data_IF_420334895634
#
_entry.id   IF_420334895634
#
_cell.length_a   1.000
_cell.length_b   1.000
_cell.length_c   1.000
_cell.angle_alpha   90.00
_cell.angle_beta   90.00
_cell.angle_gamma   90.00
#
_symmetry.space_group_name_H-M   'P 1'
#
loop_
_entity.id
_entity.type
_entity.pdbx_description
1 polymer ?
#
# COMPACT_ATOMS: atom_id res chain seq x y z
N UNK A 1 -15.06 -7.43 -18.73
CA UNK A 1 -15.23 -6.18 -17.51
C UNK A 1 -13.92 -6.77 -16.39
N UNK A 2 -13.70 -5.29 -15.44
CA UNK A 2 -12.90 -5.64 -14.33
C UNK A 2 -13.38 -6.32 -13.21
N UNK A 3 -12.31 -6.75 -12.87
CA UNK A 3 -12.64 -8.03 -11.39
C UNK A 3 -13.20 -7.00 -10.45
N UNK A 4 -13.02 -5.82 -10.17
CA UNK A 4 -13.00 -4.89 -9.16
C UNK A 4 -12.61 -3.65 -9.11
N UNK A 5 -11.91 -2.93 -8.10
CA UNK A 5 -11.06 -1.63 -8.35
C UNK A 5 -10.10 -2.07 -7.08
N UNK A 6 -8.95 -1.21 -6.91
CA UNK A 6 -8.13 -1.41 -6.38
C UNK A 6 -7.60 0.00 -6.04
N UNK A 7 -7.70 0.65 -4.67
CA UNK A 7 -7.65 2.31 -4.55
C UNK A 7 -6.21 2.74 -3.50
N UNK A 8 -5.57 3.01 -4.20
CA UNK A 8 -4.64 3.62 -3.27
C UNK A 8 -4.50 4.88 -3.21
N UNK A 9 -4.11 4.59 -1.69
CA UNK A 9 -4.50 5.64 -0.50
C UNK A 9 -3.24 6.34 -0.84
N UNK A 10 -2.77 7.36 -1.00
CA UNK A 10 -1.35 7.92 -0.82
C UNK A 10 -1.09 9.33 -0.80
N UNK A 11 0.06 9.38 -0.06
CA UNK A 11 0.16 11.21 -0.23
C UNK A 11 1.27 11.52 -1.25
N UNK A 12 0.25 12.93 -1.64
CA UNK A 12 1.23 13.82 -2.70
C UNK A 12 2.78 13.99 -2.65
N UNK A 13 3.54 13.06 -3.96
CA UNK A 13 4.87 13.18 -3.78
C UNK A 13 5.57 14.87 -3.59
N UNK A 14 6.05 15.01 -2.67
CA UNK A 14 6.70 16.38 -2.35
C UNK A 14 7.35 16.16 -1.23
N UNK A 15 8.88 16.69 -1.45
CA UNK A 15 10.26 17.14 -0.65
C UNK A 15 9.96 17.05 1.02
N UNK A 16 10.38 16.66 1.85
CA UNK A 16 10.42 16.64 2.93
C UNK A 16 9.05 16.35 3.53
N UNK A 17 8.29 15.78 2.99
CA UNK A 17 6.54 15.31 3.33
C UNK A 17 6.47 13.66 3.36
N UNK A 18 7.04 13.29 2.45
CA UNK A 18 7.05 11.69 2.46
C UNK A 18 7.71 11.20 2.84
N UNK A 19 8.00 9.74 3.43
CA UNK A 19 9.10 8.85 3.92
C UNK A 19 10.56 9.63 4.45
N UNK A 20 9.90 10.74 5.77
CA UNK A 20 10.31 11.64 6.61
C UNK A 20 11.69 10.31 7.26
N UNK A 21 11.18 9.49 7.76
CA UNK A 21 12.41 8.65 8.80
C UNK A 21 13.74 8.02 8.05
N UNK A 22 13.26 8.11 6.67
CA UNK A 22 14.25 7.75 5.73
C UNK A 22 15.41 9.48 5.02
N UNK A 23 14.91 10.52 5.48
CA UNK A 23 15.67 11.71 4.85
C UNK A 23 16.78 12.06 6.14
N UNK A 24 17.18 11.67 7.33
CA UNK A 24 18.52 11.45 7.93
C UNK A 24 19.55 10.46 7.24
N UNK A 25 19.33 9.60 6.52
CA UNK A 25 19.74 8.84 6.51
C UNK A 25 20.64 8.46 4.70
N UNK A 26 19.49 8.84 4.27
CA UNK A 26 19.85 8.98 2.43
C UNK A 26 19.41 10.57 1.70
N UNK A 27 18.86 11.27 2.82
CA UNK A 27 18.59 12.82 1.88
C UNK A 27 16.80 12.42 1.52
N UNK A 28 16.41 13.63 2.05
CA UNK A 28 15.41 14.17 1.37
C UNK A 28 14.96 14.25 -0.47
N UNK A 29 15.79 14.31 -1.34
CA UNK A 29 15.77 14.11 -2.61
C UNK A 29 15.96 12.59 -3.03
N UNK A 30 16.96 11.95 -2.50
CA UNK A 30 16.99 10.34 -2.47
C UNK A 30 15.21 9.81 -2.00
N UNK A 31 14.97 9.92 -1.07
CA UNK A 31 13.93 9.82 -0.20
C UNK A 31 12.34 10.26 -1.38
N UNK A 32 12.70 11.18 -1.77
CA UNK A 32 11.68 11.32 -2.47
C UNK A 32 11.23 10.79 -3.90
N UNK A 33 12.47 10.35 -4.54
CA UNK A 33 12.86 9.57 -5.59
C UNK A 33 11.97 8.09 -5.54
N UNK A 34 12.05 7.72 -4.56
CA UNK A 34 11.96 6.39 -3.51
C UNK A 34 10.77 6.22 -3.88
N UNK A 35 10.39 7.08 -2.91
CA UNK A 35 8.43 7.60 -3.05
C UNK A 35 7.87 7.14 -3.94
N UNK A 36 8.63 7.97 -4.78
CA UNK A 36 7.53 7.86 -6.39
C UNK A 36 7.99 6.82 -6.79
N UNK A 37 8.54 6.24 -6.72
CA UNK A 37 9.04 5.10 -7.36
C UNK A 37 8.03 3.87 -6.58
N UNK A 38 7.84 3.65 -5.67
CA UNK A 38 6.70 3.16 -5.02
C UNK A 38 5.31 3.60 -5.08
N UNK A 39 4.90 4.70 -5.54
CA UNK A 39 4.01 4.88 -5.67
C UNK A 39 3.53 4.34 -7.36
N UNK A 40 4.48 4.60 -8.25
CA UNK A 40 4.38 4.16 -9.45
C UNK A 40 4.56 2.61 -9.50
N UNK A 41 5.46 1.85 -8.81
CA UNK A 41 5.21 0.29 -8.76
C UNK A 41 3.55 -0.30 -8.15
N UNK A 42 3.35 0.52 -7.15
CA UNK A 42 1.94 -0.09 -6.76
C UNK A 42 0.73 0.41 -7.75
N UNK A 43 0.90 1.58 -8.35
CA UNK A 43 -0.09 1.80 -9.35
C UNK A 43 -0.09 0.83 -10.30
N UNK A 44 1.28 0.24 -11.20
CA UNK A 44 1.46 -0.72 -12.31
C UNK A 44 0.75 -2.26 -11.86
N UNK A 45 1.16 -2.61 -10.58
CA UNK A 45 0.93 -3.38 -9.90
C UNK A 45 -0.96 -3.51 -9.88
N UNK A 46 -1.54 -2.38 -9.38
CA UNK A 46 -2.95 -2.53 -9.34
C UNK A 46 -3.55 -2.04 -10.69
N UNK A 47 -2.91 -2.22 -11.63
CA UNK A 47 -3.45 -2.06 -13.15
C UNK A 47 -3.32 -3.39 -14.02
N UNK A 48 -1.93 -4.08 -13.68
CA UNK A 48 -1.55 -5.44 -14.06
C UNK A 48 -2.33 -6.34 -13.12
N UNK A 49 -2.88 -6.22 -12.33
CA UNK A 49 -4.36 -7.06 -11.28
C UNK A 49 -5.59 -7.14 -12.14
N UNK A 50 -5.84 -6.58 -13.22
CA UNK A 50 -6.98 -6.40 -13.83
C UNK A 50 -8.43 -5.60 -13.53
N UNK A 51 -7.42 -5.24 -11.76
CA UNK A 51 -8.80 -4.09 -11.60
C UNK A 51 -8.84 -2.32 -12.03
N UNK A 52 -9.55 -1.93 -11.78
CA UNK A 52 -10.14 -0.54 -11.90
C UNK A 52 -9.35 0.12 -10.83
N UNK A 53 -8.17 1.02 -10.92
CA UNK A 53 -7.24 1.62 -10.54
C UNK A 53 -7.74 3.15 -10.06
N UNK A 54 -7.51 3.40 -9.14
CA UNK A 54 -8.16 4.53 -7.99
C UNK A 54 -7.10 5.07 -7.47
N UNK A 55 -6.78 6.35 -7.39
CA UNK A 55 -5.66 7.06 -6.88
C UNK A 55 -6.30 8.32 -6.02
N UNK A 56 -6.90 7.63 -4.36
CA UNK A 56 -6.53 9.23 -3.36
C UNK A 56 -6.04 9.31 -3.10
N UNK A 57 -5.38 11.09 -2.92
CA UNK A 57 -4.11 11.43 -3.18
C UNK A 57 -4.36 12.74 -2.00
N UNK A 58 -3.33 13.48 -0.90
CA UNK A 58 -3.23 14.50 -0.48
C UNK A 58 -3.45 15.43 -1.33
N UNK A 59 -4.19 16.85 -0.69
CA UNK A 59 -4.68 17.84 -1.65
C UNK A 59 -3.49 18.61 -1.83
N UNK A 60 -3.29 18.93 -3.42
CA UNK A 60 -2.42 20.19 -4.13
C UNK A 60 -2.26 19.61 -5.32
N UNK A 61 -0.70 20.39 -6.40
CA UNK A 61 -0.81 20.27 -7.24
C UNK A 61 -0.97 19.21 -8.45
N UNK A 62 -0.85 19.16 -9.23
CA UNK A 62 -1.11 17.71 -9.93
C UNK A 62 0.43 16.95 -9.95
N UNK A 63 0.22 15.66 -10.39
CA UNK A 63 2.09 15.34 -10.28
C UNK A 63 2.13 13.97 -11.37
N UNK A 64 3.11 13.54 -12.17
CA UNK A 64 2.72 12.88 -13.14
C UNK A 64 2.55 11.41 -12.59
N UNK A 65 2.49 10.67 -12.01
CA UNK A 65 1.90 9.71 -11.62
C UNK A 65 0.45 9.09 -11.34
N UNK A 66 -0.09 10.60 -11.33
CA UNK A 66 -1.53 10.60 -11.89
C UNK A 66 -2.11 9.53 -12.65
N UNK A 67 -1.44 10.12 -13.88
CA UNK A 67 -1.75 9.37 -15.22
C UNK A 67 -1.76 8.01 -15.35
N UNK A 68 -0.81 7.31 -14.32
CA UNK A 68 -1.05 5.65 -14.39
C UNK A 68 -2.59 5.07 -13.15
N UNK A 69 -3.61 5.94 -12.95
CA UNK A 69 -4.92 5.78 -12.16
C UNK A 69 -5.72 5.95 -13.17
N UNK A 70 -7.04 5.28 -13.27
CA UNK A 70 -8.13 5.12 -14.11
C UNK A 70 -9.28 6.39 -13.54
N UNK A 71 -8.61 6.78 -12.04
CA UNK A 71 -10.04 8.03 -11.62
C UNK A 71 -8.87 8.23 -10.55
N UNK A 72 -8.28 9.78 -10.52
CA UNK A 72 -8.06 10.45 -9.17
C UNK A 72 -8.70 11.07 -8.80
N UNK A 73 -8.97 11.86 -7.53
CA UNK A 73 -9.56 12.49 -6.38
C UNK A 73 -8.58 12.50 -4.94
N UNK A 74 -8.63 13.87 -4.45
CA UNK A 74 -7.87 14.50 -3.14
C UNK A 74 -8.70 13.89 -1.83
N UNK A 75 -8.30 13.54 -1.30
CA UNK A 75 -8.77 13.18 -0.27
C UNK A 75 -9.26 14.23 0.80
N UNK A 76 -10.52 13.96 1.66
CA UNK A 76 -11.05 14.77 2.36
C UNK A 76 -10.97 14.40 3.86
N UNK A 77 -11.14 15.47 4.97
CA UNK A 77 -10.98 14.80 6.79
C UNK A 77 -9.72 15.94 7.35
N UNK A 78 -10.24 15.71 8.53
CA UNK A 78 -8.89 16.34 9.18
C UNK A 78 -8.04 15.60 9.71
N UNK A 79 -8.59 14.29 9.87
CA UNK A 79 -7.80 13.22 10.73
C UNK A 79 -7.36 12.29 9.33
N UNK A 80 -6.26 11.49 9.75
CA UNK A 80 -5.98 10.56 8.93
C UNK A 80 -7.36 9.45 8.56
N UNK A 81 -7.98 9.15 9.68
CA UNK A 81 -9.25 8.23 10.03
C UNK A 81 -10.31 8.71 8.52
N UNK A 82 -10.46 9.84 9.12
CA UNK A 82 -11.47 10.79 8.34
C UNK A 82 -10.96 10.36 6.81
N UNK A 83 -10.02 10.90 6.36
CA UNK A 83 -9.61 10.75 4.92
C UNK A 83 -9.61 9.25 4.43
N UNK A 84 -9.08 8.51 5.32
CA UNK A 84 -9.30 6.78 4.98
C UNK A 84 -10.83 6.58 4.48
N UNK A 85 -11.58 6.87 5.37
CA UNK A 85 -13.21 6.35 5.28
C UNK A 85 -14.20 7.68 4.39
N UNK A 86 -13.43 8.82 3.89
CA UNK A 86 -13.80 9.48 3.40
C UNK A 86 -13.55 8.65 1.27
N UNK A 87 -12.18 8.09 1.70
CA UNK A 87 -11.68 7.78 -0.20
C UNK A 87 -12.20 6.58 -0.21
N UNK A 88 -12.56 5.54 0.76
CA UNK A 88 -13.43 4.36 0.60
C UNK A 88 -14.66 4.55 0.27
N UNK A 89 -15.45 5.77 0.69
CA UNK A 89 -16.99 6.00 0.43
C UNK A 89 -16.88 6.64 -0.60
N UNK A 90 -16.33 7.33 -0.67
CA UNK A 90 -15.93 7.88 -2.38
C UNK A 90 -16.13 7.00 -3.47
N UNK A 91 -15.03 6.39 -3.48
CA UNK A 91 -14.59 5.02 -4.41
C UNK A 91 -15.83 4.46 -4.44
N UNK A 92 -16.71 4.09 -3.38
CA UNK A 92 -17.90 3.07 -3.40
C UNK A 92 -19.02 4.06 -3.97
N UNK A 93 -18.92 4.94 -4.29
CA UNK A 93 -20.12 6.13 -4.78
C UNK A 93 -19.90 6.67 -6.14
N UNK A 94 -18.58 6.15 -6.72
CA UNK A 94 -18.12 6.27 -8.17
C UNK A 94 -18.53 4.98 -9.17
N UNK A 95 -18.02 3.31 -7.92
CA UNK A 95 -17.81 2.80 -8.23
C UNK A 95 -19.01 1.69 -8.24
N UNK A 96 -20.53 1.99 -8.28
CA UNK A 96 -21.33 1.19 -7.35
C UNK A 96 -21.43 -0.65 -7.25
N UNK A 97 -21.79 -1.04 -6.19
CA UNK A 97 -22.05 -2.67 -6.55
C UNK A 97 -20.30 -3.13 -6.86
N UNK A 98 -19.37 -2.36 -7.28
CA UNK A 98 -17.94 -2.73 -7.53
C UNK A 98 -16.96 -3.26 -5.83
N UNK A 99 -16.47 -4.46 -5.76
CA UNK A 99 -15.79 -4.85 -4.69
C UNK A 99 -14.06 -4.01 -4.79
N UNK A 100 -14.10 -3.34 -3.64
CA UNK A 100 -13.15 -2.41 -3.56
C UNK A 100 -12.26 -2.73 -2.31
N UNK A 101 -10.61 -2.30 -2.97
CA UNK A 101 -9.28 -3.06 -1.77
C UNK A 101 -8.70 -1.79 -1.82
N UNK A 102 -8.30 -1.47 -0.49
CA UNK A 102 -7.87 -0.02 -0.58
C UNK A 102 -6.92 -0.80 0.32
N UNK A 103 -5.35 0.07 -0.33
CA UNK A 103 -3.98 -0.22 -0.01
C UNK A 103 -3.00 1.30 -0.09
N UNK A 104 -2.48 1.09 1.03
CA UNK A 104 -1.00 1.93 0.84
C UNK A 104 -0.22 2.50 -0.20
N UNK A 105 1.31 2.84 -0.10
CA UNK A 105 2.17 3.11 -0.70
C UNK A 105 3.76 2.53 0.08
N UNK A 106 3.09 1.68 1.11
CA UNK A 106 4.27 1.33 2.11
C UNK A 106 4.91 -0.37 1.41
N UNK A 107 4.24 -0.62 0.71
CA UNK A 107 4.27 -2.32 0.28
C UNK A 107 4.43 -2.02 -0.90
N UNK A 108 5.89 -2.38 -1.91
CA UNK A 108 5.73 -1.72 -3.06
C UNK A 108 5.86 -3.43 -3.65
N UNK A 109 6.05 -4.53 -2.62
CA UNK A 109 6.60 -5.92 -3.36
C UNK A 109 5.00 -6.19 -3.14
N UNK A 110 3.91 -5.31 -2.75
CA UNK A 110 3.05 -6.18 -3.55
C UNK A 110 2.54 -6.71 -4.86
N UNK A 111 2.86 -7.66 -5.54
CA UNK A 111 1.92 -8.43 -7.11
C UNK A 111 0.83 -8.09 -7.64
N UNK A 112 1.08 -8.40 -8.64
CA UNK A 112 -0.61 -7.98 -9.59
C UNK A 112 -1.50 -9.25 -8.96
N UNK A 113 -0.94 -10.84 -8.83
CA UNK A 113 -1.84 -11.94 -8.48
C UNK A 113 -2.20 -11.68 -7.33
N UNK A 114 -0.95 -11.21 -5.98
CA UNK A 114 -1.89 -11.35 -5.02
C UNK A 114 -3.08 -10.16 -4.55
N UNK A 115 -3.02 -9.30 -5.54
CA UNK A 115 -3.82 -8.01 -5.42
C UNK A 115 -5.38 -8.59 -6.12
N UNK A 116 -4.84 -9.38 -6.95
CA UNK A 116 -6.40 -10.06 -7.79
C UNK A 116 -6.74 -10.84 -6.88
N UNK A 117 -5.87 -11.95 -6.01
CA UNK A 117 -6.15 -12.69 -5.23
C UNK A 117 -7.10 -11.79 -4.04
N UNK A 118 -6.59 -10.88 -3.70
CA UNK A 118 -7.35 -10.55 -2.53
C UNK A 118 -8.74 -9.64 -2.92
N UNK A 119 -9.03 -9.44 -3.91
CA UNK A 119 -10.35 -9.00 -4.76
C UNK A 119 -11.06 -10.32 -5.19
N UNK A 120 -10.47 -11.48 -5.63
CA UNK A 120 -10.86 -12.91 -6.04
C UNK A 120 -11.94 -13.40 -4.21
N UNK A 121 -11.21 -12.89 -2.85
CA UNK A 121 -11.71 -13.30 -1.97
C UNK A 121 -12.76 -12.97 -1.46
N UNK A 122 -13.17 -11.72 -2.25
CA UNK A 122 -14.49 -10.74 -1.56
C UNK A 122 -15.26 -11.45 -2.19
N UNK A 123 -15.33 -12.41 -3.46
CA UNK A 123 -16.71 -13.12 -3.46
C UNK A 123 -17.49 -14.31 -2.82
N UNK A 124 -16.90 -14.20 -1.88
CA UNK A 124 -17.08 -15.40 -0.48
C UNK A 124 -16.78 -14.47 1.03
N UNK A 125 -16.41 -13.02 1.30
CA UNK A 125 -16.08 -12.68 2.01
C UNK A 125 -16.76 -11.18 2.00
N UNK A 126 -17.69 -10.69 3.10
CA UNK A 126 -17.53 -9.50 3.41
C UNK A 126 -16.88 -8.36 3.12
N UNK A 127 -15.69 -8.87 4.03
CA UNK A 127 -14.24 -7.93 4.01
C UNK A 127 -13.39 -8.69 4.23
N UNK A 128 -11.69 -7.99 4.01
CA UNK A 128 -10.23 -8.63 3.83
C UNK A 128 -9.50 -7.44 4.33
N UNK A 129 -8.66 -8.07 5.20
CA UNK A 129 -7.66 -7.29 6.01
C UNK A 129 -6.06 -8.34 5.32
N UNK A 130 -5.42 -7.01 5.32
CA UNK A 130 -3.75 -7.72 5.26
C UNK A 130 -3.33 -7.43 6.04
N UNK A 131 -2.65 -7.45 7.08
CA UNK A 131 -1.87 -7.26 8.32
C UNK A 131 -0.47 -7.17 8.10
N UNK A 132 0.33 -5.66 9.10
CA UNK A 132 1.41 -5.68 8.68
C UNK A 132 2.14 -6.77 9.88
N UNK A 133 3.31 -6.61 9.48
CA UNK A 133 3.90 -7.70 10.24
C UNK A 133 4.64 -6.68 11.57
N UNK A 134 4.64 -5.79 11.56
CA UNK A 134 5.14 -4.73 12.88
C UNK A 134 3.73 -3.90 13.25
N UNK A 135 2.28 -4.16 12.99
CA UNK A 135 0.69 -3.39 13.66
C UNK A 135 0.64 -3.17 12.40
N UNK A 136 -0.45 -2.72 12.51
CA UNK A 136 -1.27 -1.97 11.55
C UNK A 136 -1.68 -2.93 10.80
N UNK A 137 -2.19 -2.29 9.17
CA UNK A 137 -2.51 -2.82 8.08
C UNK A 137 -2.05 -2.63 6.71
N UNK A 138 -1.70 -3.42 5.42
CA UNK A 138 -1.25 -2.49 4.46
C UNK A 138 -2.37 -2.52 3.12
N UNK A 139 -3.55 -3.57 3.53
CA UNK A 139 -5.12 -3.77 3.10
C UNK A 139 -6.20 -3.74 3.60
N UNK A 140 -7.08 -3.16 3.57
CA UNK A 140 -8.60 -3.05 3.67
C UNK A 140 -9.38 -3.58 2.50
N UNK A 141 -10.10 -4.62 2.18
CA UNK A 141 -11.14 -4.51 1.36
C UNK A 141 -12.85 -4.79 1.53
N UNK A 142 -13.65 -4.94 0.79
CA UNK A 142 -15.32 -5.06 1.08
C UNK A 142 -15.57 -5.55 -0.24
N UNK A 143 -16.50 -6.09 -0.26
CA UNK A 143 -17.21 -6.45 -1.07
C UNK A 143 -18.94 -5.89 -1.55
N UNK A 144 -18.97 -4.96 -0.47
CA UNK A 144 -20.37 -3.92 -0.84
C UNK A 144 -19.81 -2.76 0.28
N UNK A 145 -20.77 -1.81 -0.14
CA UNK A 145 -20.22 -0.01 0.29
C UNK A 145 -20.02 -0.58 1.82
N UNK A 146 -18.10 0.16 1.68
CA UNK A 146 -17.24 0.23 3.44
C UNK A 146 -18.71 0.69 4.40
N UNK A 147 -18.32 0.33 5.50
CA UNK A 147 -18.94 1.13 6.60
C UNK A 147 -17.28 2.04 6.94
N UNK A 148 -17.73 2.80 8.15
CA UNK A 148 -16.67 4.01 8.59
C UNK A 148 -16.04 2.68 9.18
N UNK A 149 -14.43 2.95 9.17
CA UNK A 149 -13.23 2.31 9.83
C UNK A 149 -12.34 3.70 10.83
N UNK A 150 -12.38 4.67 11.05
CA UNK A 150 -11.62 5.82 10.89
C UNK A 150 -11.45 5.49 12.39
N UNK A 151 -12.44 5.44 13.43
CA UNK A 151 -12.06 4.70 15.17
C UNK A 151 -10.88 3.79 15.22
N UNK A 152 -10.05 3.07 14.55
CA UNK A 152 -9.26 2.20 14.42
C UNK A 152 -7.79 2.98 14.62
N UNK A 153 -7.32 4.10 13.93
CA UNK A 153 -6.47 5.17 13.78
C UNK A 153 -6.19 5.90 15.01
N UNK A 154 -7.73 6.03 16.13
CA UNK A 154 -7.16 6.66 17.41
C UNK A 154 -5.80 5.56 18.14
N UNK A 155 -6.00 4.05 17.99
CA UNK A 155 -5.43 2.44 18.91
C UNK A 155 -4.26 2.92 18.13
N UNK A 156 -2.30 2.43 18.77
CA UNK A 156 -1.89 2.08 18.59
C UNK A 156 -1.75 1.21 17.54
N UNK A 157 -0.31 1.54 16.25
CA UNK A 157 -0.73 0.20 15.51
C UNK A 157 -0.94 -0.77 15.82
N UNK A 158 -0.12 -1.08 17.22
CA UNK A 158 -0.38 -2.28 17.24
C UNK A 158 -1.79 -3.49 17.37
N UNK A 159 -2.57 -2.61 17.26
CA UNK A 159 -3.92 -2.94 18.14
C UNK A 159 -4.56 -2.86 17.42
N UNK A 160 -4.26 -1.82 16.57
CA UNK A 160 -5.43 -1.80 15.01
C UNK A 160 -6.00 -2.83 14.18
N UNK A 161 -5.06 -4.23 13.83
CA UNK A 161 -5.66 -5.10 13.40
C UNK A 161 -6.96 -5.89 14.14
N UNK A 162 -6.73 -5.63 15.24
CA UNK A 162 -7.81 -6.22 16.28
C UNK A 162 -8.95 -5.46 16.49
N UNK A 163 -9.01 -4.50 16.90
CA UNK A 163 -9.41 -3.43 16.50
C UNK A 163 -10.46 -2.93 15.64
N UNK A 164 -10.29 -3.13 14.57
CA UNK A 164 -10.73 -3.26 12.85
C UNK A 164 -11.51 -4.19 13.07
N UNK A 165 -10.90 -5.81 13.41
CA UNK A 165 -11.74 -6.55 13.32
C UNK A 165 -12.67 -6.97 14.40
N UNK A 166 -12.66 -6.39 15.88
CA UNK A 166 -14.18 -6.15 16.38
C UNK A 166 -15.32 -4.94 15.37
N UNK A 167 -14.88 -4.24 15.36
CA UNK A 167 -15.81 -3.21 13.92
C UNK A 167 -16.51 -3.77 12.93
N UNK A 168 -15.48 -4.47 12.24
CA UNK A 168 -15.69 -5.94 11.19
C UNK A 168 -16.96 -6.69 11.56
N UNK A 169 -16.88 -7.35 12.66
CA UNK A 169 -17.92 -8.45 13.42
C UNK A 169 -19.09 -7.70 14.20
N UNK A 170 -18.93 -6.47 15.12
CA UNK A 170 -20.15 -6.05 15.12
C UNK A 170 -21.15 -5.22 14.41
N UNK A 171 -20.60 -4.67 12.64
CA UNK A 171 -20.98 -4.91 11.96
C UNK A 171 -21.46 -6.35 10.82
N UNK A 172 -22.04 -7.50 11.24
CA UNK A 172 -21.84 -8.66 11.44
C UNK A 172 -21.39 -9.10 9.97
N UNK A 173 -19.88 -8.74 9.37
CA UNK A 173 -19.13 -9.07 8.16
C UNK A 173 -18.48 -10.15 8.15
N UNK A 174 -19.04 -11.19 7.55
CA UNK A 174 -17.95 -12.27 7.61
C UNK A 174 -16.00 -12.07 7.06
N UNK A 175 -14.72 -11.99 7.61
CA UNK A 175 -14.03 -11.08 7.22
C UNK A 175 -12.76 -12.11 6.61
N UNK A 176 -12.57 -11.96 5.65
CA UNK A 176 -10.70 -12.74 5.78
C UNK A 176 -9.99 -12.34 6.33
N UNK A 177 -9.03 -13.09 6.68
CA UNK A 177 -7.28 -12.12 6.89
C UNK A 177 -6.27 -12.57 5.44
N UNK A 178 -5.76 -12.10 4.85
CA UNK A 178 -4.36 -12.28 3.98
C UNK A 178 -3.39 -12.67 4.42
N UNK A 179 -2.03 -13.07 3.87
CA UNK A 179 -0.12 -12.84 4.41
C UNK A 179 -0.39 -11.57 4.86
N UNK A 180 0.86 -11.73 5.65
CA UNK A 180 0.90 -10.88 6.83
C UNK A 180 2.06 -10.18 5.63
N UNK A 181 2.43 -8.73 5.56
CA UNK A 181 3.37 -8.30 4.87
C UNK A 181 4.36 -6.87 5.57
N UNK A 182 5.29 -6.62 5.46
CA UNK A 182 6.10 -5.39 6.20
C UNK A 182 5.66 -4.02 5.16
N UNK A 183 5.97 -3.40 6.11
CA UNK A 183 6.45 -1.46 5.40
C UNK A 183 7.17 -1.54 5.30
N UNK A 184 7.65 -0.45 4.52
CA UNK A 184 9.02 0.26 4.02
C UNK A 184 8.68 1.63 4.73
N UNK A 185 9.33 1.74 6.03
CA UNK A 185 9.41 2.67 6.87
C UNK A 185 10.97 3.75 7.26
N UNK A 186 11.87 2.84 7.11
CA UNK A 186 12.96 2.96 7.99
C UNK A 186 13.64 2.06 6.96
N UNK A 187 14.88 2.54 7.65
CA UNK A 187 16.39 2.24 6.68
C UNK A 187 16.78 0.53 6.15
N UNK A 188 16.06 0.06 7.04
CA UNK A 188 16.18 -1.37 7.58
C UNK A 188 15.02 -2.65 6.76
N UNK A 189 14.08 -1.57 6.79
CA UNK A 189 12.83 -1.98 5.64
C UNK A 189 13.47 -2.24 4.17
N UNK A 190 13.99 -0.79 4.08
CA UNK A 190 14.23 -0.39 2.63
C UNK A 190 15.74 -1.58 2.30
N UNK A 191 16.58 -1.58 3.33
CA UNK A 191 17.22 -3.18 2.99
C UNK A 191 16.79 -4.47 2.95
N UNK A 192 15.64 -4.25 3.56
CA UNK A 192 15.11 -6.13 3.40
C UNK A 192 13.98 -6.20 2.39
N UNK A 193 13.46 -4.47 1.83
CA UNK A 193 13.37 -5.07 0.25
C UNK A 193 14.01 -4.94 -0.83
N UNK A 194 15.26 -4.42 -0.91
CA UNK A 194 16.34 -4.73 -1.66
C UNK A 194 16.50 -5.80 -2.07
N UNK A 195 16.47 -6.81 -0.82
CA UNK A 195 17.40 -8.41 -0.95
C UNK A 195 16.37 -8.92 -1.35
N UNK A 196 14.87 -8.40 -0.81
CA UNK A 196 13.97 -9.39 -1.29
C UNK A 196 13.85 -9.07 -3.30
N UNK A 197 13.81 -7.86 -3.14
CA UNK A 197 14.07 -7.26 -4.91
C UNK A 197 15.10 -8.50 -5.38
N UNK A 198 16.39 -8.76 -5.02
CA UNK A 198 17.29 -9.17 -5.32
C UNK A 198 17.02 -11.28 -5.49
N UNK A 199 16.08 -11.40 -4.80
CA UNK A 199 16.04 -12.96 -4.57
C UNK A 199 14.78 -13.07 -5.77
N UNK A 200 13.96 -12.19 -6.05
CA UNK A 200 12.93 -12.28 -7.19
C UNK A 200 13.43 -12.29 -8.27
N UNK A 201 14.34 -11.67 -8.96
CA UNK A 201 15.70 -11.42 -10.15
C UNK A 201 16.09 -12.62 -10.50
N UNK A 202 16.80 -13.35 -8.94
CA UNK A 202 17.35 -14.41 -9.29
C UNK A 202 16.41 -15.91 -9.65
N UNK A 203 15.01 -15.79 -9.09
CA UNK A 203 14.48 -16.53 -9.56
C UNK A 203 13.24 -16.21 -10.61
N UNK A 204 13.23 -15.25 -12.02
CA UNK A 204 13.01 -15.02 -12.76
C UNK A 204 11.09 -14.73 -12.35
N UNK A 205 10.88 -14.25 -11.15
CA UNK A 205 9.46 -13.67 -11.06
C UNK A 205 8.76 -13.20 -11.71
N UNK A 206 7.46 -13.36 -12.16
CA UNK A 206 6.80 -12.56 -13.02
C UNK A 206 6.61 -11.36 -12.49
N UNK A 207 7.41 -11.02 -11.68
CA UNK A 207 6.71 -9.30 -10.69
C UNK A 207 7.70 -9.32 -10.16
N UNK A 208 8.19 -7.72 -10.44
CA UNK A 208 9.46 -7.24 -9.71
C UNK A 208 9.10 -5.61 -9.98
N UNK A 209 8.84 -4.93 -8.73
CA UNK A 209 9.04 -3.80 -8.56
C UNK A 209 9.77 -2.84 -9.24
N UNK A 210 9.93 -2.51 -10.56
CA UNK A 210 10.91 -2.21 -11.76
C UNK A 210 11.45 -0.64 -10.88
N UNK A 211 10.28 0.07 -11.07
CA UNK A 211 11.22 1.74 -10.93
C UNK A 211 11.83 1.87 -9.42
N UNK A 212 11.03 0.52 -8.50
CA UNK A 212 11.77 1.23 -7.20
C UNK A 212 13.55 0.21 -6.86
N UNK A 213 13.34 -0.63 -7.74
CA UNK A 213 14.39 -1.31 -8.11
C UNK A 213 15.64 -0.51 -8.80
N UNK A 214 15.22 -0.23 -10.37
CA UNK A 214 16.41 1.41 -10.70
C UNK A 214 16.48 2.07 -9.84
N UNK A 215 15.48 2.63 -9.31
CA UNK A 215 16.18 3.84 -8.19
C UNK A 215 17.49 3.62 -6.95
N UNK A 216 16.71 2.13 -6.65
CA UNK A 216 17.65 1.48 -5.18
C UNK A 216 19.44 1.12 -5.90
N UNK A 217 19.34 0.60 -7.35
CA UNK A 217 20.65 0.62 -7.85
C UNK A 217 21.12 1.55 -8.62
N UNK A 218 20.43 2.87 -8.92
CA UNK A 218 21.14 3.81 -9.41
C UNK A 218 22.09 4.99 -8.91
N UNK A 219 20.87 4.70 -7.18
CA UNK A 219 20.99 5.93 -6.11
C UNK A 219 21.26 5.64 -4.89
N UNK A 220 20.83 4.27 -4.66
CA UNK A 220 21.73 3.97 -3.66
C UNK A 220 22.91 2.95 -3.38
N UNK A 221 23.84 3.55 -3.55
CA UNK A 221 25.39 2.56 -3.23
C UNK A 221 25.70 1.92 -2.38
N UNK A 222 24.65 1.10 -1.60
CA UNK A 222 24.62 0.71 -0.01
C UNK A 222 25.73 -0.38 -0.27
N UNK A 223 27.09 -0.12 0.47
CA UNK A 223 27.87 -1.07 0.95
C UNK A 223 27.33 -2.07 1.49
N UNK A 224 26.47 -3.06 1.08
CA UNK A 224 26.49 -4.53 1.42
C UNK A 224 27.66 -4.65 2.22
N UNK A 225 27.42 -4.53 3.53
CA UNK A 225 27.96 -5.17 4.74
C UNK A 225 27.51 -6.29 5.26
N UNK A 226 27.84 -7.47 4.64
CA UNK A 226 27.60 -8.70 5.03
C UNK A 226 28.23 -8.68 6.43
N UNK A 227 27.30 -9.13 7.64
CA UNK A 227 27.53 -9.03 8.98
C UNK A 227 28.61 -10.56 8.59
N UNK A 228 29.69 -10.38 9.15
CA UNK A 228 30.41 -11.83 8.97
C UNK A 228 30.00 -12.30 10.34
N UNK A 229 29.85 -13.67 10.10
CA UNK A 229 29.37 -14.67 11.36
C UNK A 229 30.38 -14.63 11.82
N UNK A 230 29.75 -14.15 13.37
CA UNK A 230 31.32 -14.41 14.45
C UNK A 230 31.39 -15.99 14.94
N UNK A 231 32.18 -16.67 13.90
CA UNK A 231 32.49 -18.02 14.44
C UNK A 231 32.28 -18.30 15.96
N UNK A 232 31.56 -18.59 16.53
CA UNK A 232 31.81 -19.56 17.84
C UNK A 232 31.79 -20.38 17.74
#
# INVERSE_FOLDING_TARGET
>A
MKRGAVLVFARRPELGRVKTRLDPHIGEKLTLSIYRAFLADTLKAARLSGARVILAHTPGPSFPEQRLADITYEQRGRTFGERFDYSLAHAAQLLPKTRIILIGTDTPQLNPTFLRGALETLEDYDAVIGPNENGGFYLLGFSRPPIPVAEVFTHFPSEEPRELRRILSRAKLITALLEAQFDVDLLEDLQKLSRLIETLEGYDADWIPKQTRDVLRSELVMPITIPKERDR
#
